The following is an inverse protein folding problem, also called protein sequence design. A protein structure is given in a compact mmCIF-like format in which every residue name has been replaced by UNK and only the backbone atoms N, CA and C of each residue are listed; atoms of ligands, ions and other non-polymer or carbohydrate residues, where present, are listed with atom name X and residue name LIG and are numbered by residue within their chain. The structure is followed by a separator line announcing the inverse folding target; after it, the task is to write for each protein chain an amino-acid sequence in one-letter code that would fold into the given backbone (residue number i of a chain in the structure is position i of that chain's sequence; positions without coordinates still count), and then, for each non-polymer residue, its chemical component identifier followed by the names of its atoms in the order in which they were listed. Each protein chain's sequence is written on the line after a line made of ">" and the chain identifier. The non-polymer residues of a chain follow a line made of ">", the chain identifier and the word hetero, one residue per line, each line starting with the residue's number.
data_IF_066230183673
#
_entry.id   IF_066230183673
#
_cell.length_a   1.000
_cell.length_b   1.000
_cell.length_c   1.000
_cell.angle_alpha   90.00
_cell.angle_beta   90.00
_cell.angle_gamma   90.00
#
_symmetry.space_group_name_H-M   'P 1'
#
loop_
_entity.id
_entity.type
_entity.pdbx_description
1 polymer ?
#
# COMPACT_ATOMS: atom_id res chain seq x y z
N UNK A 1 -5.97 -19.50 3.16
CA UNK A 1 -6.88 -18.95 3.28
C UNK A 1 -8.04 -19.67 3.86
N UNK A 2 -8.28 -20.54 3.81
CA UNK A 2 -9.06 -21.98 4.28
C UNK A 2 -9.02 -22.15 5.83
N UNK A 3 -7.53 -21.93 6.25
CA UNK A 3 -7.89 -22.22 7.79
C UNK A 3 -8.24 -21.32 8.59
N UNK A 4 -7.97 -20.24 8.17
CA UNK A 4 -8.30 -18.73 8.79
C UNK A 4 -10.14 -18.72 8.73
N UNK A 5 -10.83 -18.88 7.90
CA UNK A 5 -11.61 -19.08 8.09
C UNK A 5 -12.58 -19.51 8.97
N UNK A 6 -12.36 -20.36 9.77
CA UNK A 6 -12.57 -21.14 11.05
C UNK A 6 -12.90 -20.14 12.07
N UNK A 7 -11.43 -18.83 11.96
CA UNK A 7 -11.65 -17.98 13.03
C UNK A 7 -11.92 -16.71 12.73
N UNK A 8 -13.23 -16.53 12.74
CA UNK A 8 -13.33 -14.88 12.41
C UNK A 8 -13.26 -13.92 13.20
N UNK A 9 -12.95 -14.03 14.11
CA UNK A 9 -12.34 -13.10 14.99
C UNK A 9 -11.05 -12.80 15.18
N UNK A 10 -9.88 -13.91 14.71
CA UNK A 10 -8.25 -13.18 14.51
C UNK A 10 -8.34 -12.98 12.88
N UNK A 11 -9.59 -13.67 12.33
CA UNK A 11 -9.49 -12.63 10.77
C UNK A 11 -9.79 -10.95 10.71
N UNK A 12 -10.38 -11.04 11.80
CA UNK A 12 -11.01 -9.60 11.90
C UNK A 12 -9.54 -8.65 12.50
N UNK A 13 -9.23 -9.69 13.65
CA UNK A 13 -7.78 -8.42 14.46
C UNK A 13 -6.56 -8.32 13.06
N UNK A 14 -6.41 -9.55 12.63
CA UNK A 14 -5.34 -9.39 11.39
C UNK A 14 -5.62 -8.53 9.89
N UNK A 15 -6.96 -8.25 9.87
CA UNK A 15 -7.18 -7.38 8.98
C UNK A 15 -7.05 -6.08 9.94
N UNK A 16 -7.54 -5.72 10.78
CA UNK A 16 -7.56 -4.61 11.30
C UNK A 16 -6.06 -4.24 11.84
N UNK A 17 -5.24 -5.19 12.16
CA UNK A 17 -3.75 -4.35 12.69
C UNK A 17 -3.15 -4.33 11.09
N UNK A 18 -3.40 -5.10 9.55
CA UNK A 18 -3.07 -4.38 8.32
C UNK A 18 -3.41 -3.35 7.99
N UNK A 19 -4.56 -2.77 8.38
CA UNK A 19 -5.52 -1.09 8.61
C UNK A 19 -4.61 -0.23 9.30
N UNK A 20 -4.49 -0.79 10.11
CA UNK A 20 -3.79 0.24 11.51
C UNK A 20 -2.15 0.49 10.57
N UNK A 21 -1.45 -0.88 10.32
CA UNK A 21 -0.36 -0.62 9.83
C UNK A 21 0.04 0.53 8.68
N UNK A 22 -0.74 0.40 7.41
CA UNK A 22 -0.84 1.43 6.06
C UNK A 22 -1.20 2.76 6.98
N UNK A 23 -2.07 3.07 7.37
CA UNK A 23 -2.68 4.24 8.05
C UNK A 23 -1.29 4.93 9.15
N UNK A 24 -0.65 4.48 9.89
CA UNK A 24 0.40 4.90 10.06
C UNK A 24 1.69 5.46 9.74
N UNK A 25 1.81 4.71 8.70
CA UNK A 25 2.64 5.36 7.81
C UNK A 25 1.81 6.68 6.33
N UNK A 26 0.74 6.16 6.52
CA UNK A 26 -0.05 7.32 5.57
C UNK A 26 0.78 9.02 5.44
N UNK A 27 0.85 9.47 7.13
CA UNK A 27 1.51 10.67 7.10
C UNK A 27 2.71 10.94 6.85
N UNK A 28 3.72 10.28 6.48
CA UNK A 28 5.12 10.04 6.77
C UNK A 28 5.36 9.76 4.70
N UNK A 29 4.47 9.24 3.93
CA UNK A 29 4.11 8.93 2.76
C UNK A 29 3.65 10.58 2.54
N UNK A 30 2.93 10.77 2.94
CA UNK A 30 2.26 12.39 2.21
C UNK A 30 3.17 13.56 2.59
N UNK A 31 4.49 13.78 3.96
CA UNK A 31 4.99 14.21 4.19
C UNK A 31 6.18 14.04 2.85
N UNK A 32 6.81 13.32 2.88
CA UNK A 32 7.12 12.81 1.57
C UNK A 32 7.10 13.47 0.47
N UNK A 33 6.02 12.75 -0.06
CA UNK A 33 5.23 13.34 -1.31
C UNK A 33 5.34 14.77 -1.46
N UNK A 34 5.03 15.59 -0.55
CA UNK A 34 4.88 16.90 -0.35
C UNK A 34 6.30 17.36 -0.72
N UNK A 35 7.16 17.33 -0.06
CA UNK A 35 8.91 17.36 -0.03
C UNK A 35 9.21 16.95 -1.50
N UNK A 36 8.78 16.05 -2.45
CA UNK A 36 9.39 15.67 -3.34
C UNK A 36 8.78 17.02 -4.47
N UNK A 37 7.14 17.62 -4.25
CA UNK A 37 6.86 18.57 -4.79
C UNK A 37 7.47 19.95 -4.39
N UNK A 38 7.57 20.03 -3.24
CA UNK A 38 8.54 21.38 -2.86
C UNK A 38 10.32 21.46 -3.48
N UNK A 39 10.65 20.27 -3.27
CA UNK A 39 12.08 20.16 -4.01
C UNK A 39 12.22 20.71 -5.82
N UNK A 40 11.14 20.10 -6.95
CA UNK A 40 10.77 20.32 -8.13
C UNK A 40 10.19 21.96 -7.98
N UNK A 41 9.89 22.88 -7.03
CA UNK A 41 9.19 24.03 -7.45
C UNK A 41 10.68 24.99 -6.98
N UNK A 42 11.71 24.11 -6.08
CA UNK A 42 12.86 25.41 -5.49
C UNK A 42 13.62 25.07 -6.60
N UNK A 43 13.82 24.49 -7.40
CA UNK A 43 14.93 24.26 -8.37
C UNK A 43 14.34 23.73 -9.98
N UNK A 44 15.20 24.54 -10.75
CA UNK A 44 14.24 24.45 -12.42
C UNK A 44 15.94 23.15 -12.75
N UNK A 45 14.66 22.50 -13.70
CA UNK A 45 15.56 21.28 -14.54
C UNK A 45 16.67 22.10 -15.71
N UNK A 46 17.62 22.99 -15.44
CA UNK A 46 18.24 23.23 -16.37
C UNK A 46 18.17 22.77 -17.76
N UNK A 47 18.38 21.53 -18.07
CA UNK A 47 18.33 20.55 -19.43
C UNK A 47 17.48 20.71 -19.88
N UNK A 48 16.36 21.14 -19.66
CA UNK A 48 14.65 21.49 -20.14
C UNK A 48 15.17 22.45 -20.93
N UNK A 49 16.28 23.55 -20.75
CA UNK A 49 16.13 24.97 -21.06
C UNK A 49 16.94 24.86 -21.82
N UNK A 50 18.18 23.75 -21.90
CA UNK A 50 19.11 23.79 -22.28
C UNK A 50 18.61 23.09 -24.12
N UNK A 51 17.93 22.36 -23.94
CA UNK A 51 17.05 21.76 -25.17
C UNK A 51 16.04 22.26 -25.87
N UNK A 52 15.61 23.15 -25.46
CA UNK A 52 14.59 24.48 -26.37
C UNK A 52 15.33 24.97 -27.56
N UNK A 53 14.34 24.93 -28.74
CA UNK A 53 15.34 25.71 -29.94
C UNK A 53 15.70 27.00 -29.29
N UNK A 54 17.08 26.77 -29.35
CA UNK A 54 17.38 28.23 -29.98
C UNK A 54 17.49 28.76 -30.60
N UNK A 55 16.07 29.35 -31.34
CA UNK A 55 16.06 29.91 -32.69
C UNK A 55 16.98 30.92 -32.34
N UNK A 56 18.20 31.19 -32.84
CA UNK A 56 19.18 31.32 -33.50
C UNK A 56 18.34 31.62 -35.52
N UNK A 57 17.33 32.22 -34.97
CA UNK A 57 16.68 33.25 -36.08
C UNK A 57 17.54 34.41 -36.72
N UNK A 58 18.09 33.90 -37.60
CA UNK A 58 18.45 34.86 -38.56
C UNK A 58 18.72 36.72 -38.55
N UNK A 59 19.51 37.16 -38.39
CA UNK A 59 20.20 38.25 -38.93
C UNK A 59 18.54 39.62 -38.51
N UNK A 60 19.01 39.77 -37.36
CA UNK A 60 18.60 41.35 -37.20
C UNK A 60 19.32 42.04 -36.82
N UNK A 61 19.19 43.39 -37.46
CA UNK A 61 20.55 44.20 -37.32
C UNK A 61 20.25 44.48 -36.05
N UNK A 62 21.36 45.23 -35.78
CA UNK A 62 22.15 45.61 -34.16
C UNK A 62 21.29 46.88 -33.79
N UNK A 63 20.35 47.56 -34.55
CA UNK A 63 20.11 48.70 -34.42
C UNK A 63 18.16 48.79 -34.23
N UNK A 64 18.15 47.76 -33.92
CA UNK A 64 16.46 47.51 -33.47
C UNK A 64 16.54 47.74 -31.97
N UNK A 65 15.42 49.07 -31.85
CA UNK A 65 15.66 49.09 -30.61
C UNK A 65 14.84 48.43 -29.22
N UNK A 66 15.32 48.77 -28.26
CA UNK A 66 15.25 47.68 -26.98
C UNK A 66 13.64 47.33 -26.55
N UNK A 67 12.89 48.34 -27.45
CA UNK A 67 10.83 48.57 -27.19
C UNK A 67 10.87 47.09 -28.02
N UNK A 68 11.37 46.67 -29.20
CA UNK A 68 11.07 45.36 -29.98
C UNK A 68 11.51 44.25 -29.42
N UNK A 69 11.75 44.39 -27.87
CA UNK A 69 12.51 42.70 -27.24
C UNK A 69 11.06 42.09 -26.52
N UNK A 70 9.86 43.14 -26.41
CA UNK A 70 9.16 42.73 -25.70
C UNK A 70 7.78 42.65 -26.08
N UNK A 71 7.97 42.34 -27.48
CA UNK A 71 6.90 42.00 -28.25
C UNK A 71 5.64 41.42 -27.94
N UNK A 72 4.58 40.44 -28.10
CA UNK A 72 3.92 39.98 -27.74
C UNK A 72 4.28 39.07 -27.93
N UNK A 73 4.95 38.38 -29.44
CA UNK A 73 5.41 36.89 -29.52
C UNK A 73 6.61 36.45 -28.58
N UNK A 74 7.31 37.24 -27.67
CA UNK A 74 8.26 36.88 -26.66
C UNK A 74 7.13 36.45 -25.72
N UNK A 75 6.31 37.09 -25.22
CA UNK A 75 5.46 36.56 -24.15
C UNK A 75 4.76 35.28 -24.50
N UNK A 76 4.30 35.78 -25.63
CA UNK A 76 3.60 33.83 -25.98
C UNK A 76 4.85 32.98 -26.11
N UNK A 77 6.14 33.29 -26.56
CA UNK A 77 7.28 32.09 -26.21
C UNK A 77 7.59 31.54 -25.29
N UNK A 78 7.27 32.28 -24.11
CA UNK A 78 7.55 32.14 -22.67
C UNK A 78 6.56 31.35 -21.88
N UNK A 79 5.14 31.72 -22.46
CA UNK A 79 4.26 31.07 -22.18
C UNK A 79 4.25 29.57 -22.27
N UNK A 80 4.34 29.24 -23.98
CA UNK A 80 4.71 27.89 -24.37
C UNK A 80 5.63 27.57 -23.54
N UNK A 81 7.01 28.09 -23.50
CA UNK A 81 8.01 26.89 -23.01
C UNK A 81 7.78 26.85 -21.31
N UNK A 82 6.88 28.15 -20.55
CA UNK A 82 6.92 27.46 -18.99
C UNK A 82 5.68 26.08 -19.18
N UNK A 83 4.52 26.22 -20.35
CA UNK A 83 3.33 24.88 -20.01
C UNK A 83 4.44 24.09 -20.66
N UNK A 84 5.24 23.93 -21.53
CA UNK A 84 6.34 22.77 -21.80
C UNK A 84 6.90 22.42 -20.36
N UNK A 85 7.59 23.24 -19.59
CA UNK A 85 8.41 22.76 -18.73
C UNK A 85 7.37 22.25 -17.75
N UNK A 86 6.36 22.59 -17.40
CA UNK A 86 5.22 22.28 -16.28
C UNK A 86 4.41 21.27 -17.01
N UNK A 87 4.66 20.86 -18.02
CA UNK A 87 3.95 19.21 -18.81
C UNK A 87 5.20 18.49 -18.36
N UNK A 88 6.38 18.50 -18.35
CA UNK A 88 7.50 17.35 -18.17
C UNK A 88 7.76 17.28 -16.64
N UNK A 89 7.12 18.10 -15.71
CA UNK A 89 7.43 18.18 -14.21
C UNK A 89 6.16 17.44 -14.12
N UNK A 90 5.21 17.95 -14.39
CA UNK A 90 3.90 17.14 -14.06
C UNK A 90 4.01 15.48 -14.78
N UNK A 91 4.32 15.49 -15.51
CA UNK A 91 5.23 13.95 -15.97
C UNK A 91 6.12 13.14 -15.59
N UNK A 92 7.19 13.87 -14.73
CA UNK A 92 7.64 13.18 -14.03
C UNK A 92 7.18 13.09 -12.60
N UNK A 93 6.08 13.98 -11.89
CA UNK A 93 5.48 13.67 -10.52
C UNK A 93 4.60 12.64 -10.41
N UNK A 94 4.23 12.28 -11.79
CA UNK A 94 3.38 11.05 -12.44
C UNK A 94 4.09 9.84 -11.81
N UNK A 95 4.87 9.64 -12.06
CA UNK A 95 6.10 8.91 -11.94
C UNK A 95 6.87 8.00 -11.25
N UNK A 96 7.25 9.58 -10.45
CA UNK A 96 7.81 9.72 -8.90
C UNK A 96 6.52 9.30 -7.62
N UNK A 97 5.67 10.18 -7.57
CA UNK A 97 4.63 10.21 -6.92
C UNK A 97 4.19 8.75 -6.36
N UNK A 98 3.71 7.53 -7.23
CA UNK A 98 3.56 6.39 -6.92
C UNK A 98 4.52 5.70 -6.37
N UNK A 99 5.42 5.87 -6.57
CA UNK A 99 7.09 5.48 -5.88
C UNK A 99 6.73 5.20 -5.14
N UNK A 100 6.82 7.11 -4.57
CA UNK A 100 7.47 7.43 -3.11
C UNK A 100 6.42 6.80 -2.11
N UNK A 101 5.19 6.90 -2.84
CA UNK A 101 3.85 6.07 -1.95
C UNK A 101 3.71 4.86 -1.35
N UNK A 102 4.44 3.94 -2.53
CA UNK A 102 4.31 2.78 -2.18
C UNK A 102 6.16 2.52 -1.28
N UNK A 103 6.36 3.16 -1.51
CA UNK A 103 8.35 2.88 -0.76
C UNK A 103 8.07 3.40 0.73
N UNK A 104 7.67 4.50 1.51
CA UNK A 104 7.18 5.01 1.98
C UNK A 104 5.77 4.12 3.16
N UNK A 105 4.79 4.08 2.59
CA UNK A 105 3.74 3.62 3.39
C UNK A 105 3.63 2.07 2.51
N UNK A 106 3.38 1.45 1.52
CA UNK A 106 3.22 -0.13 1.36
C UNK A 106 4.52 -1.15 2.12
N UNK A 107 4.93 -0.56 1.72
CA UNK A 107 6.60 -1.29 1.53
C UNK A 107 6.72 -1.35 3.47
N UNK A 108 6.61 -0.02 4.19
CA UNK A 108 7.12 -0.20 5.50
C UNK A 108 5.70 -0.62 6.22
N UNK A 109 4.68 -0.50 5.81
CA UNK A 109 3.57 -1.08 6.34
C UNK A 109 3.55 -2.55 6.57
N UNK A 110 4.14 -3.32 5.25
CA UNK A 110 4.58 -4.86 5.24
C UNK A 110 5.42 -5.22 6.02
N UNK A 111 6.82 -4.54 6.31
CA UNK A 111 8.10 -4.71 6.98
C UNK A 111 7.75 -5.06 8.61
N UNK A 112 6.90 -3.78 9.07
CA UNK A 112 6.30 -3.84 10.69
C UNK A 112 5.33 -4.47 11.03
N UNK A 113 4.14 -4.80 10.04
CA UNK A 113 2.88 -5.49 10.24
C UNK A 113 3.36 -6.27 10.92
N UNK A 114 4.41 -7.44 11.12
CA UNK A 114 4.45 -8.79 11.55
C UNK A 114 4.67 -8.40 13.11
N UNK A 115 5.76 -7.58 13.05
CA UNK A 115 6.56 -7.32 14.37
C UNK A 115 5.39 -6.62 15.23
N UNK A 116 4.46 -5.65 14.87
CA UNK A 116 3.60 -5.07 15.39
C UNK A 116 2.57 -6.06 16.15
N UNK A 117 1.99 -6.85 15.19
CA UNK A 117 1.25 -7.87 15.43
C UNK A 117 2.11 -8.94 16.36
N UNK A 118 2.62 -9.68 16.12
CA UNK A 118 3.44 -10.09 17.38
C UNK A 118 3.46 -9.38 18.86
N UNK A 119 3.87 -7.88 18.58
CA UNK A 119 4.02 -7.17 20.05
C UNK A 119 2.09 -7.07 20.50
N UNK A 120 1.63 -6.95 19.85
CA UNK A 120 0.37 -7.33 20.25
C UNK A 120 -0.34 -8.20 21.16
N UNK A 121 -0.01 -9.39 20.07
CA UNK A 121 -0.28 -10.65 20.81
C UNK A 121 0.14 -10.98 21.67
N UNK A 122 1.49 -10.53 21.66
CA UNK A 122 2.65 -10.73 23.41
C UNK A 122 1.71 -10.42 25.37
N UNK A 123 1.01 -8.82 24.42
CA UNK A 123 0.57 -8.88 25.56
C UNK A 123 -1.07 -9.05 25.90
N UNK A 124 -1.63 -9.72 25.01
CA UNK A 124 -3.06 -10.26 25.26
C UNK A 124 -2.91 -11.84 26.10
N UNK A 125 -4.02 -11.57 27.32
CA UNK A 125 -3.81 -12.70 28.08
C UNK A 125 -4.79 -13.90 27.47
N UNK A 126 -4.18 -15.21 28.13
CA UNK A 126 -5.04 -16.41 27.74
C UNK A 126 -6.90 -16.31 27.45
N UNK A 127 -7.64 -15.91 28.20
CA UNK A 127 -8.91 -15.56 27.76
C UNK A 127 -9.34 -14.27 26.58
N UNK A 128 -8.40 -13.73 26.19
CA UNK A 128 -8.30 -13.07 24.84
C UNK A 128 -7.85 -13.89 23.59
N UNK A 129 -7.05 -14.22 24.09
CA UNK A 129 -5.89 -15.02 23.00
C UNK A 129 -7.05 -16.49 22.67
N UNK A 130 -7.66 -16.96 23.32
CA UNK A 130 -9.09 -18.06 23.56
C UNK A 130 -10.32 -17.51 22.94
N UNK A 131 -10.40 -16.37 22.72
CA UNK A 131 -11.24 -15.77 21.99
C UNK A 131 -11.30 -15.48 20.57
N UNK A 132 -9.87 -15.34 20.23
CA UNK A 132 -9.17 -15.19 18.63
C UNK A 132 -9.31 -16.52 17.88
N UNK A 133 -9.22 -17.69 18.86
CA UNK A 133 -9.57 -19.15 18.72
C UNK A 133 -10.72 -19.28 18.86
N UNK A 134 -11.45 -18.44 19.06
CA UNK A 134 -13.17 -19.40 18.88
C UNK A 134 -13.70 -19.30 17.16
N UNK A 135 -14.32 -20.67 17.24
CA UNK A 135 -14.69 -20.61 16.01
C UNK A 135 -15.94 -20.54 16.09
N UNK A 136 -16.39 -20.56 14.35
CA UNK A 136 -17.32 -20.42 13.32
C UNK A 136 -18.57 -21.60 14.41
N UNK A 137 -19.65 -21.19 15.57
CA UNK A 137 -20.63 -21.91 15.58
C UNK A 137 -20.92 -22.97 15.04
N UNK A 138 -21.69 -23.25 13.50
CA UNK A 138 -21.51 -23.73 13.01
C UNK A 138 -20.69 -24.81 12.52
N UNK A 139 -19.55 -24.58 12.70
CA UNK A 139 -18.40 -25.15 12.37
C UNK A 139 -17.96 -25.84 13.30
N UNK A 140 -18.12 -25.71 14.38
CA UNK A 140 -18.00 -25.98 16.15
C UNK A 140 -19.56 -27.32 16.40
N UNK A 141 -20.52 -26.89 16.19
CA UNK A 141 -21.39 -28.05 15.74
C UNK A 141 -21.35 -28.96 14.97
N UNK A 142 -20.82 -28.42 13.62
CA UNK A 142 -20.54 -29.92 12.65
C UNK A 142 -19.60 -30.48 13.25
N UNK A 143 -18.45 -29.80 13.86
CA UNK A 143 -17.47 -31.09 14.55
C UNK A 143 -18.00 -32.12 15.49
N UNK A 144 -18.70 -31.47 16.58
CA UNK A 144 -19.22 -32.08 17.17
C UNK A 144 -20.02 -33.29 17.14
N UNK A 145 -20.76 -33.56 16.21
CA UNK A 145 -22.10 -34.41 15.36
C UNK A 145 -21.26 -35.34 14.98
N UNK A 146 -20.32 -34.95 14.34
CA UNK A 146 -19.14 -36.01 14.06
C UNK A 146 -18.30 -36.71 15.10
N UNK A 147 -17.73 -35.93 15.91
CA UNK A 147 -16.87 -36.53 17.07
C UNK A 147 -17.89 -37.80 17.68
N UNK A 148 -19.13 -37.24 17.91
CA UNK A 148 -20.48 -37.53 18.85
C UNK A 148 -20.52 -38.90 17.49
N UNK A 149 -20.72 -39.02 16.62
CA UNK A 149 -20.92 -40.33 15.86
C UNK A 149 -19.33 -41.04 15.91
N UNK A 150 -18.17 -40.91 15.76
CA UNK A 150 -17.53 -41.67 15.40
C UNK A 150 -16.74 -42.33 16.95
N UNK A 151 -17.52 -41.69 18.04
CA UNK A 151 -17.27 -42.13 19.50
C UNK A 151 -18.22 -43.48 19.39
N UNK A 152 -19.86 -43.29 19.01
CA UNK A 152 -20.60 -44.64 18.62
C UNK A 152 -20.19 -45.46 17.75
N UNK A 153 -19.33 -45.12 16.69
CA UNK A 153 -18.70 -46.01 15.46
C UNK A 153 -17.65 -46.98 16.40
N UNK A 154 -16.96 -46.15 17.45
CA UNK A 154 -15.53 -46.89 17.90
C UNK A 154 -16.11 -47.88 19.16
N UNK A 155 -17.68 -47.46 19.60
CA UNK A 155 -17.74 -48.60 21.12
C UNK A 155 -18.41 -49.42 19.90
N UNK A 156 -19.32 -49.66 18.73
CA UNK A 156 -19.80 -50.34 18.24
C UNK A 156 -18.55 -51.54 17.68
N UNK A 157 -17.61 -50.86 17.14
CA UNK A 157 -16.17 -51.57 17.09
C UNK A 157 -15.69 -52.49 18.04
N UNK A 158 -15.47 -52.07 19.24
CA UNK A 158 -14.94 -52.32 20.28
C UNK A 158 -15.99 -53.89 21.12
N UNK A 159 -17.14 -53.04 20.86
CA UNK A 159 -18.36 -54.39 20.49
C UNK A 159 -18.00 -55.63 19.73
N UNK A 160 -17.67 -55.38 18.86
CA UNK A 160 -17.50 -56.73 17.53
C UNK A 160 -16.27 -56.75 17.89
N UNK A 161 -14.67 -56.37 18.03
CA UNK A 161 -13.97 -57.40 18.60
C UNK A 161 -13.89 -58.02 19.69
N UNK A 162 -14.83 -57.37 20.98
CA UNK A 162 -15.13 -58.36 22.37
C UNK A 162 -15.57 -59.79 21.73
N UNK A 163 -17.24 -59.50 21.14
CA UNK A 163 -17.68 -61.36 20.69
C UNK A 163 -16.42 -61.98 19.83
N UNK A 164 -15.44 -61.38 19.02
CA UNK A 164 -14.83 -61.96 17.92
C UNK A 164 -13.33 -62.59 18.62
N UNK A 165 -13.04 -61.97 20.07
CA UNK A 165 -12.05 -62.70 20.95
C UNK A 165 -12.37 -63.42 21.79
N UNK A 166 -13.90 -63.83 22.02
CA UNK A 166 -14.58 -64.03 22.81
C UNK A 166 -15.07 -65.71 23.05
N UNK A 167 -14.19 -66.20 21.70
CA UNK A 167 -14.45 -67.10 20.70
C UNK A 167 -13.80 -68.46 20.59
#
# INVERSE_FOLDING_TARGET
>A
MQELKRFATLKADIAAAANEALDRFHDDSKKTVLRMVDMESSYLTVDFFRKLPQDVGKGGNPAASTVDRYTEGHFRRIGSNVSSYVGMVSEMLRNTIPKAVVYCQVQEAKRSLLHHFYAQLGKKEGRQLAQLLDEDSVLMERRQQCGRRLELYKSARDEIDSVLWAR
#
